data_IF_044636547767
#
_entry.id   IF_044636547767
#
_cell.length_a   1.000
_cell.length_b   1.000
_cell.length_c   1.000
_cell.angle_alpha   90.00
_cell.angle_beta   90.00
_cell.angle_gamma   90.00
#
_symmetry.space_group_name_H-M   'P 1'
#
loop_
_entity.id
_entity.type
_entity.pdbx_description
1 polymer ?
#
# COMPACT_ATOMS: atom_id res chain seq x y z
N UNK A 1 9.50 -3.57 32.15
CA UNK A 1 7.88 -3.50 32.32
C UNK A 1 7.63 -3.07 30.81
N UNK A 2 6.70 -4.44 30.22
CA UNK A 2 6.41 -4.36 29.02
C UNK A 2 5.54 -2.91 28.48
N UNK A 3 6.53 -2.04 28.12
CA UNK A 3 4.77 -0.92 28.06
C UNK A 3 4.11 -1.24 27.44
N UNK A 4 2.74 -1.31 27.26
CA UNK A 4 1.55 -1.60 26.72
C UNK A 4 1.33 -1.02 24.89
N UNK A 5 1.03 -2.24 24.23
CA UNK A 5 1.34 -2.01 22.87
C UNK A 5 -0.43 -0.79 22.66
N UNK A 6 0.71 0.38 22.39
CA UNK A 6 -0.20 1.37 22.15
C UNK A 6 -0.94 1.42 20.69
N UNK A 7 -2.28 1.31 20.05
CA UNK A 7 -2.76 1.02 18.96
C UNK A 7 -3.55 1.97 18.63
N UNK A 8 -3.28 2.37 17.28
CA UNK A 8 -4.22 3.51 16.76
C UNK A 8 -4.42 3.54 15.30
N UNK A 9 -4.98 4.28 14.25
CA UNK A 9 -5.15 4.71 13.06
C UNK A 9 -4.30 6.04 13.17
N UNK A 10 -3.46 5.79 12.05
CA UNK A 10 -2.62 6.66 11.85
C UNK A 10 -3.48 7.71 10.18
N UNK A 11 -4.07 8.66 10.73
CA UNK A 11 -4.41 9.57 9.24
C UNK A 11 -3.28 10.39 8.62
N UNK A 12 -3.04 10.51 7.74
CA UNK A 12 -2.13 11.61 6.84
C UNK A 12 -3.19 12.23 5.93
N UNK A 13 -3.52 13.34 5.52
CA UNK A 13 -3.95 13.83 4.68
C UNK A 13 -3.33 14.92 4.03
N UNK A 14 -3.51 14.79 2.81
CA UNK A 14 -2.79 15.62 1.70
C UNK A 14 -3.80 16.35 0.73
N UNK A 15 -5.11 16.51 1.27
CA UNK A 15 -6.05 17.32 0.00
C UNK A 15 -5.90 18.33 -0.36
N UNK A 16 -6.36 19.04 -1.15
CA UNK A 16 -6.31 20.69 -1.80
C UNK A 16 -7.11 21.28 -0.83
N UNK A 17 -6.81 22.78 -0.28
CA UNK A 17 -7.50 23.48 0.71
C UNK A 17 -9.15 23.52 -0.10
N UNK A 18 -9.23 23.76 -1.39
CA UNK A 18 -10.69 23.65 -1.98
C UNK A 18 -11.48 22.24 -1.51
N UNK A 19 -11.00 20.99 -1.56
CA UNK A 19 -11.43 19.70 -1.05
C UNK A 19 -12.04 19.98 0.49
N UNK A 20 -13.00 18.98 0.73
CA UNK A 20 -13.53 18.31 2.24
C UNK A 20 -12.30 17.47 2.40
N UNK A 21 -12.18 17.95 4.14
CA UNK A 21 -10.98 17.57 4.91
C UNK A 21 -11.77 15.85 5.43
N UNK A 22 -11.74 14.97 4.45
CA UNK A 22 -12.29 13.93 4.85
C UNK A 22 -11.52 12.94 5.71
N UNK A 23 -10.58 12.92 6.06
CA UNK A 23 -9.74 12.17 6.80
C UNK A 23 -9.61 13.30 8.43
N UNK A 24 -9.87 14.43 7.90
CA UNK A 24 -10.06 15.46 9.38
C UNK A 24 -11.07 14.92 10.10
N UNK A 25 -12.45 14.65 9.30
CA UNK A 25 -13.77 14.88 9.72
C UNK A 25 -13.96 13.57 9.98
N UNK A 26 -12.96 11.93 9.71
CA UNK A 26 -13.23 10.48 10.20
C UNK A 26 -12.79 10.97 11.34
N UNK A 27 -11.66 11.46 11.52
CA UNK A 27 -10.32 11.92 13.11
C UNK A 27 -11.35 12.65 14.23
N UNK A 28 -12.20 13.77 13.83
CA UNK A 28 -12.82 14.28 14.50
C UNK A 28 -14.37 13.73 14.80
N UNK A 29 -14.63 12.84 13.81
CA UNK A 29 -16.32 12.29 14.30
C UNK A 29 -15.88 10.66 14.94
N UNK A 30 -15.69 9.72 14.04
CA UNK A 30 -16.13 8.40 13.95
C UNK A 30 -14.23 7.69 15.00
N UNK A 31 -13.37 7.85 14.58
CA UNK A 31 -12.28 7.41 15.14
C UNK A 31 -12.29 8.48 16.64
N UNK A 32 -12.90 9.58 16.95
CA UNK A 32 -12.75 10.56 18.38
C UNK A 32 -13.46 8.94 19.20
N UNK A 33 -15.22 9.08 18.59
CA UNK A 33 -16.00 8.39 18.82
C UNK A 33 -15.26 6.76 19.47
N UNK A 34 -14.65 6.25 18.83
CA UNK A 34 -14.22 4.82 18.95
C UNK A 34 -12.96 4.95 19.98
N UNK A 35 -12.34 6.42 20.53
CA UNK A 35 -11.19 6.22 21.36
C UNK A 35 -12.15 6.17 22.68
N UNK A 36 -13.15 6.91 22.36
CA UNK A 36 -13.59 7.40 23.65
C UNK A 36 -14.59 5.94 24.41
N UNK A 37 -15.14 5.35 23.22
CA UNK A 37 -15.39 3.60 23.60
C UNK A 37 -14.12 2.61 24.08
N UNK A 38 -12.69 2.76 23.34
CA UNK A 38 -11.98 2.13 23.83
C UNK A 38 -10.29 2.70 24.09
N UNK A 39 -10.39 3.17 25.41
CA UNK A 39 -9.07 4.10 25.71
C UNK A 39 -8.07 3.43 25.51
N UNK A 40 -7.92 2.12 24.85
CA UNK A 40 -6.25 1.67 24.31
C UNK A 40 -6.47 2.12 22.92
N UNK A 41 -6.98 2.56 22.57
CA UNK A 41 -7.21 3.15 20.84
C UNK A 41 -6.44 4.55 20.56
N UNK A 42 -5.50 4.90 20.32
CA UNK A 42 -4.93 6.15 19.95
C UNK A 42 -4.05 6.74 18.34
N UNK A 43 -5.60 7.29 18.44
CA UNK A 43 -5.46 8.18 16.70
C UNK A 43 -4.73 9.19 16.36
N UNK A 44 -4.45 9.13 15.56
CA UNK A 44 -3.35 10.54 15.38
C UNK A 44 -3.57 11.22 13.74
N UNK A 45 -3.58 12.53 13.57
CA UNK A 45 -4.35 13.18 12.56
C UNK A 45 -2.81 13.54 12.14
N UNK A 46 -2.55 13.55 10.84
CA UNK A 46 -1.44 14.54 10.43
C UNK A 46 -1.64 15.24 9.16
N UNK A 47 -2.02 16.55 8.62
CA UNK A 47 -2.00 17.57 8.15
C UNK A 47 -0.56 17.23 7.28
N UNK A 48 -0.17 16.95 6.07
CA UNK A 48 0.58 17.45 4.70
C UNK A 48 0.83 17.92 4.18
N UNK A 49 1.35 18.72 3.66
CA UNK A 49 1.27 19.80 2.53
C UNK A 49 2.16 19.30 0.86
N UNK A 50 3.54 19.24 1.57
CA UNK A 50 4.87 18.82 0.53
C UNK A 50 5.60 17.29 1.13
N UNK A 51 6.09 17.54 0.09
CA UNK A 51 6.98 15.86 0.17
C UNK A 51 7.76 15.54 1.25
N UNK A 52 8.42 16.71 1.86
CA UNK A 52 9.51 17.01 2.99
C UNK A 52 8.53 16.43 4.69
N UNK A 53 7.27 17.26 4.37
CA UNK A 53 6.51 16.61 5.88
C UNK A 53 5.74 15.90 5.51
N UNK A 54 5.68 14.89 4.22
CA UNK A 54 4.66 13.73 4.05
C UNK A 54 6.11 13.02 4.36
N UNK A 55 7.09 12.82 4.06
CA UNK A 55 8.22 11.64 4.57
C UNK A 55 9.10 12.05 6.12
N UNK A 56 8.88 12.95 6.73
CA UNK A 56 9.41 13.00 7.82
C UNK A 56 7.85 12.47 8.36
N UNK A 57 6.52 12.33 7.90
CA UNK A 57 5.66 11.79 9.11
C UNK A 57 5.76 10.28 8.94
N UNK A 58 6.15 9.81 7.62
CA UNK A 58 6.53 8.49 7.87
C UNK A 58 7.61 8.01 8.48
N UNK A 59 8.84 8.96 8.34
CA UNK A 59 9.95 8.49 9.73
C UNK A 59 9.54 8.45 10.98
N UNK A 60 8.54 9.72 11.15
CA UNK A 60 7.95 9.70 12.57
C UNK A 60 7.18 8.66 13.38
N UNK A 61 6.55 8.03 12.13
CA UNK A 61 5.30 6.99 12.27
C UNK A 61 6.34 5.82 12.41
N UNK A 62 7.56 5.55 11.92
CA UNK A 62 8.30 4.57 11.89
C UNK A 62 9.37 4.40 13.21
N UNK A 63 9.45 6.11 13.61
CA UNK A 63 10.31 6.09 14.69
C UNK A 63 9.82 5.74 16.22
N UNK A 64 7.88 5.72 15.95
CA UNK A 64 7.07 5.15 16.97
C UNK A 64 6.80 4.44 17.03
N UNK A 65 7.02 3.48 15.97
CA UNK A 65 6.19 2.17 16.15
C UNK A 65 8.12 1.21 16.58
N UNK A 66 8.86 1.89 16.05
CA UNK A 66 10.41 1.26 16.86
C UNK A 66 10.68 1.52 18.22
N UNK A 67 10.60 2.70 18.52
CA UNK A 67 10.91 3.03 19.90
C UNK A 67 10.00 3.30 20.93
N UNK A 68 8.70 3.52 20.36
CA UNK A 68 7.44 3.33 21.55
C UNK A 68 6.45 2.40 21.23
N UNK A 69 6.93 1.27 20.72
CA UNK A 69 6.16 -0.07 20.48
C UNK A 69 4.71 -0.09 20.10
N UNK A 70 4.75 1.66 19.43
CA UNK A 70 3.11 1.71 18.76
C UNK A 70 2.46 0.50 17.84
N UNK A 71 1.66 0.52 17.47
CA UNK A 71 1.03 0.01 16.55
C UNK A 71 0.45 1.00 15.93
N UNK A 72 0.25 1.07 13.86
CA UNK A 72 -0.57 1.97 13.13
C UNK A 72 -1.72 1.19 12.64
N UNK A 73 -2.86 1.36 12.07
CA UNK A 73 -3.33 1.11 11.05
C UNK A 73 -2.82 2.38 9.68
N UNK A 74 -2.19 2.52 9.13
CA UNK A 74 -2.12 3.53 7.98
C UNK A 74 -3.21 4.04 7.38
N UNK A 75 -3.37 4.93 7.53
CA UNK A 75 -4.67 5.09 6.55
C UNK A 75 -3.90 7.00 5.72
N UNK A 76 -4.59 7.04 4.44
CA UNK A 76 -3.99 7.82 3.16
C UNK A 76 -5.38 8.18 2.74
N UNK A 77 -5.23 10.00 2.91
CA UNK A 77 -6.45 10.49 2.29
C UNK A 77 -5.71 11.79 1.75
N UNK A 78 -5.09 11.15 0.15
CA UNK A 78 -4.49 12.10 -0.51
C UNK A 78 -5.14 11.87 -2.16
N UNK A 79 -4.44 13.11 -2.84
CA UNK A 79 -5.53 12.62 -4.59
C UNK A 79 -3.86 11.43 -4.85
N UNK A 80 -4.46 10.85 -5.94
CA UNK A 80 -3.68 9.91 -6.44
C UNK A 80 -3.82 9.28 -8.18
N UNK A 81 -2.86 8.47 -8.52
CA UNK A 81 -3.11 7.71 -9.71
C UNK A 81 -2.42 6.88 -10.06
N UNK A 82 -2.16 5.81 -10.91
CA UNK A 82 -1.56 4.59 -11.20
C UNK A 82 0.24 4.86 -10.67
N UNK A 83 0.62 6.18 -10.81
CA UNK A 83 2.17 6.12 -10.44
C UNK A 83 2.58 6.36 -8.83
N UNK A 84 1.47 6.87 -8.50
CA UNK A 84 1.84 7.93 -6.96
C UNK A 84 0.36 8.69 -6.77
N UNK A 85 1.21 9.74 -5.52
CA UNK A 85 0.59 10.69 -4.78
C UNK A 85 0.40 12.08 -5.39
N UNK A 86 -0.30 12.50 -5.19
CA UNK A 86 -0.32 13.75 -5.44
C UNK A 86 -0.44 15.04 -4.25
N UNK A 87 0.55 15.37 -4.00
CA UNK A 87 0.56 16.28 -2.25
C UNK A 87 -0.64 17.80 -2.60
N UNK A 88 -0.97 18.20 -1.39
CA UNK A 88 -1.43 19.65 -1.52
C UNK A 88 -0.88 20.67 -2.27
N UNK A 89 0.68 20.30 -2.25
CA UNK A 89 1.43 21.15 -2.70
C UNK A 89 1.71 21.31 -4.59
N UNK A 90 1.07 20.21 -5.13
CA UNK A 90 1.22 20.06 -6.09
C UNK A 90 2.63 18.88 -6.63
N UNK A 91 3.60 18.56 -5.08
CA UNK A 91 4.68 17.69 -5.61
C UNK A 91 3.64 16.11 -5.30
N UNK A 92 4.54 15.28 -6.64
CA UNK A 92 4.61 14.38 -6.91
C UNK A 92 5.51 13.16 -6.21
N UNK A 93 4.54 12.25 -5.82
CA UNK A 93 5.44 11.01 -4.77
C UNK A 93 5.06 9.68 -5.55
N UNK A 94 5.99 8.94 -6.04
CA UNK A 94 6.06 7.75 -6.33
C UNK A 94 5.67 6.62 -5.64
N UNK A 95 5.11 5.75 -5.99
CA UNK A 95 4.71 4.91 -4.83
C UNK A 95 5.84 4.01 -4.35
N UNK A 96 7.31 3.61 -5.57
CA UNK A 96 8.73 2.88 -5.07
C UNK A 96 8.77 3.82 -3.95
N UNK A 97 9.19 5.57 -3.84
CA UNK A 97 9.55 6.14 -2.70
C UNK A 97 9.04 5.87 -1.39
N UNK A 98 7.40 5.10 -1.46
CA UNK A 98 6.88 4.98 0.02
C UNK A 98 7.06 3.44 0.21
N UNK A 99 6.83 2.51 -0.79
CA UNK A 99 6.60 1.05 -0.68
C UNK A 99 8.05 0.74 0.84
N UNK A 100 9.65 1.83 0.29
CA UNK A 100 10.42 1.31 1.45
C UNK A 100 10.03 1.75 2.86
N UNK A 101 9.50 2.76 3.30
CA UNK A 101 8.58 2.98 4.55
C UNK A 101 7.93 2.09 5.24
N UNK A 102 7.03 1.79 4.04
CA UNK A 102 5.67 0.54 4.63
C UNK A 102 6.56 -0.51 4.49
N UNK A 103 7.67 -1.04 4.00
CA UNK A 103 8.20 -2.40 4.63
C UNK A 103 8.95 -1.98 5.89
N UNK A 104 9.92 -1.11 5.87
CA UNK A 104 10.28 -0.61 7.36
C UNK A 104 9.50 -1.18 8.68
N UNK A 105 8.06 -0.61 8.56
CA UNK A 105 7.25 -0.47 9.59
C UNK A 105 6.88 -2.02 9.69
N UNK A 106 6.10 -2.37 7.89
CA UNK A 106 5.55 -4.00 8.10
C UNK A 106 6.66 -4.92 8.98
N UNK A 107 7.94 -4.89 8.61
CA UNK A 107 8.88 -5.50 9.27
C UNK A 107 8.66 -5.70 11.26
N UNK A 108 8.71 -4.04 12.01
CA UNK A 108 8.46 -4.18 12.66
C UNK A 108 7.39 -4.89 13.45
N UNK A 109 6.15 -4.74 12.72
CA UNK A 109 5.11 -5.24 12.89
C UNK A 109 5.14 -6.46 12.63
N UNK A 110 5.89 -7.49 11.84
CA UNK A 110 6.16 -8.92 12.05
C UNK A 110 4.97 -9.48 10.54
N UNK A 111 4.94 -8.77 9.72
CA UNK A 111 3.73 -8.74 8.72
C UNK A 111 2.39 -8.50 9.23
N UNK A 112 2.39 -7.89 9.99
CA UNK A 112 0.74 -7.32 10.82
C UNK A 112 -0.06 -5.68 10.12
N UNK A 113 1.10 -4.74 9.33
CA UNK A 113 0.70 -3.88 8.84
C UNK A 113 -0.22 -3.65 7.80
N UNK A 114 -1.53 -3.25 8.14
CA UNK A 114 -2.70 -2.46 7.75
C UNK A 114 -2.57 -1.16 7.12
N UNK A 115 -2.70 -1.14 5.31
CA UNK A 115 -2.61 0.05 4.95
C UNK A 115 -4.18 0.47 4.28
N UNK A 116 -4.66 1.45 4.35
CA UNK A 116 -5.63 1.66 4.10
C UNK A 116 -5.78 3.07 3.13
N UNK A 117 -6.25 2.71 1.64
CA UNK A 117 -5.77 4.45 0.43
C UNK A 117 -7.46 4.77 0.30
N UNK A 118 -8.13 5.78 1.00
CA UNK A 118 -8.62 6.49 0.38
C UNK A 118 -7.68 7.63 -0.74
N UNK A 119 -7.46 6.89 -1.63
CA UNK A 119 -6.54 7.62 -3.14
C UNK A 119 -7.36 6.64 -4.03
N UNK A 120 -7.41 7.63 -5.06
CA UNK A 120 -8.16 7.15 -6.71
C UNK A 120 -7.06 6.44 -7.15
N UNK A 121 -7.42 4.89 -7.74
CA UNK A 121 -6.81 4.00 -8.25
C UNK A 121 -4.97 3.50 -7.04
N UNK A 122 -5.56 3.68 -5.96
CA UNK A 122 -4.69 3.17 -4.74
C UNK A 122 -4.13 2.37 -4.79
N UNK A 123 -4.91 1.20 -5.72
CA UNK A 123 -4.46 -0.48 -6.01
C UNK A 123 -3.02 -0.37 -6.77
N UNK A 124 -2.98 0.76 -7.13
CA UNK A 124 -2.21 0.47 -8.24
C UNK A 124 -1.03 0.21 -7.93
N UNK A 125 -0.40 0.90 -6.63
CA UNK A 125 0.39 0.10 -5.60
C UNK A 125 1.21 -1.05 -5.52
N UNK A 126 0.26 -2.01 -6.12
CA UNK A 126 0.72 -3.35 -6.10
C UNK A 126 1.12 -3.19 -7.19
N UNK A 127 1.81 -2.63 -8.54
CA UNK A 127 2.76 -3.22 -9.65
C UNK A 127 3.96 -2.69 -9.24
N UNK A 128 4.06 -2.19 -8.10
CA UNK A 128 4.99 -1.58 -7.66
C UNK A 128 5.81 -2.54 -6.32
N UNK A 129 5.36 -3.25 -5.99
CA UNK A 129 5.70 -4.46 -5.06
C UNK A 129 6.70 -5.47 -5.18
N UNK A 130 7.98 -5.22 -4.58
CA UNK A 130 9.03 -6.09 -5.13
C UNK A 130 8.85 -7.43 -4.54
N UNK A 131 8.73 -8.88 -5.53
CA UNK A 131 8.35 -9.76 -4.87
C UNK A 131 9.68 -10.41 -3.95
N UNK A 132 10.85 -9.82 -4.42
CA UNK A 132 12.32 -10.75 -4.14
C UNK A 132 12.47 -9.65 -2.38
N UNK A 133 11.65 -8.62 -1.75
CA UNK A 133 11.60 -8.09 -0.66
C UNK A 133 10.71 -8.31 0.36
N UNK A 134 11.32 -7.88 1.45
CA UNK A 134 9.84 -8.46 2.52
C UNK A 134 8.45 -7.78 1.75
N UNK A 135 7.50 -8.08 2.21
CA UNK A 135 6.18 -8.14 2.17
C UNK A 135 5.85 -6.26 2.58
N UNK A 136 5.87 -5.27 1.81
CA UNK A 136 5.22 -3.78 2.13
C UNK A 136 3.99 -3.70 3.34
N UNK A 137 3.29 -4.68 3.49
CA UNK A 137 2.03 -4.51 4.11
C UNK A 137 1.48 -5.79 4.31
N UNK A 138 0.81 -6.08 5.41
CA UNK A 138 -0.03 -7.23 5.38
C UNK A 138 -1.42 -7.12 4.69
N UNK A 139 -2.01 -6.22 4.47
CA UNK A 139 -3.79 -5.53 4.17
C UNK A 139 -3.40 -4.38 3.58
N UNK A 140 -4.27 -4.31 2.36
CA UNK A 140 -4.32 -2.96 1.82
C UNK A 140 -5.79 -2.64 1.51
N UNK A 141 -6.33 -1.74 2.30
CA UNK A 141 -7.94 -1.55 1.39
C UNK A 141 -7.52 -0.33 0.71
N UNK A 142 -8.30 -0.60 -0.51
CA UNK A 142 -7.99 0.55 -1.92
C UNK A 142 -8.85 0.24 -2.81
N UNK A 143 -9.03 0.69 -3.80
CA UNK A 143 -9.99 0.85 -4.97
C UNK A 143 -8.34 0.71 -6.33
N UNK A 144 -9.15 0.52 -7.17
CA UNK A 144 -8.98 0.16 -8.58
C UNK A 144 -9.24 1.00 -9.72
N UNK A 145 -10.21 1.91 -8.97
CA UNK A 145 -11.41 3.24 -10.28
C UNK A 145 -10.90 4.78 -8.90
N UNK A 146 -11.03 5.56 -9.80
CA UNK A 146 -11.49 6.65 -9.12
C UNK A 146 -12.42 6.57 -8.21
N UNK A 147 -11.92 7.19 -6.91
CA UNK A 147 -12.57 7.67 -6.02
C UNK A 147 -13.24 8.67 -5.52
N UNK A 148 -14.78 8.90 -4.94
CA UNK A 148 -15.64 9.92 -4.74
C UNK A 148 -15.63 10.34 -3.53
N UNK A 149 -15.56 11.72 -2.79
CA UNK A 149 -15.44 12.28 -1.79
C UNK A 149 -16.42 11.89 -0.74
N UNK A 150 -17.55 11.94 -1.27
CA UNK A 150 -18.55 11.86 -0.49
C UNK A 150 -18.75 10.55 -0.23
N UNK A 151 -18.68 8.94 -0.86
CA UNK A 151 -18.93 8.06 -1.00
C UNK A 151 -17.60 6.92 -0.04
N UNK A 152 -16.23 7.94 -0.12
CA UNK A 152 -15.38 7.49 0.81
C UNK A 152 -15.14 7.59 1.90
N UNK A 153 -15.86 9.05 2.27
CA UNK A 153 -15.73 8.92 3.44
C UNK A 153 -17.06 8.07 4.35
N UNK A 154 -18.52 8.03 3.84
CA UNK A 154 -19.20 7.29 4.52
C UNK A 154 -18.48 5.71 4.44
N UNK A 155 -18.03 5.27 3.49
CA UNK A 155 -17.01 3.80 3.46
C UNK A 155 -16.31 3.82 4.35
N UNK A 156 -15.26 4.52 4.41
CA UNK A 156 -14.61 4.71 6.05
C UNK A 156 -15.07 4.63 7.19
N UNK A 157 -16.23 5.62 7.40
CA UNK A 157 -16.98 5.67 8.98
C UNK A 157 -17.83 4.29 9.02
N UNK A 158 -18.01 3.45 7.75
CA UNK A 158 -18.77 2.59 8.21
C UNK A 158 -18.03 1.19 8.29
N UNK A 159 -16.62 1.23 7.63
CA UNK A 159 -15.89 0.37 7.86
C UNK A 159 -14.94 0.57 9.27
N UNK A 160 -14.26 1.80 10.00
CA UNK A 160 -14.64 1.70 11.44
C UNK A 160 -14.98 1.31 11.95
N UNK A 161 -16.24 1.88 12.06
CA UNK A 161 -17.26 1.30 13.01
C UNK A 161 -17.43 0.22 13.24
N UNK A 162 -17.54 -0.73 11.79
CA UNK A 162 -17.41 -2.09 12.11
C UNK A 162 -16.23 -2.98 12.48
N UNK A 163 -15.02 -2.43 11.97
CA UNK A 163 -13.50 -3.11 12.45
C UNK A 163 -13.62 -3.21 13.71
N UNK A 164 -13.26 -1.71 14.47
CA UNK A 164 -12.99 -1.45 15.56
C UNK A 164 -13.99 -2.43 17.11
N UNK A 165 -15.49 -3.30 16.55
CA UNK A 165 -16.54 -3.53 17.24
C UNK A 165 -14.98 -4.86 17.95
N UNK A 166 -14.96 -5.64 17.07
CA UNK A 166 -13.98 -6.79 17.24
C UNK A 166 -13.04 -7.50 16.24
N UNK A 167 -11.89 -6.47 15.77
CA UNK A 167 -11.27 -6.26 14.90
C UNK A 167 -11.39 -7.17 13.21
N UNK A 168 -12.81 -7.22 13.09
CA UNK A 168 -13.35 -7.97 11.70
C UNK A 168 -12.79 -7.55 10.45
N UNK A 169 -11.65 -7.33 9.56
CA UNK A 169 -11.80 -6.46 8.70
C UNK A 169 -12.51 -7.19 7.18
N UNK A 170 -12.71 -8.52 7.69
CA UNK A 170 -13.52 -8.80 6.60
C UNK A 170 -15.11 -8.35 6.48
N UNK A 171 -15.66 -8.68 7.50
CA UNK A 171 -16.98 -7.60 7.72
C UNK A 171 -16.94 -6.43 7.75
N UNK A 172 -15.73 -5.76 8.24
CA UNK A 172 -15.62 -4.36 8.40
C UNK A 172 -15.66 -3.81 6.52
N UNK A 173 -15.07 -4.75 5.96
CA UNK A 173 -14.83 -4.52 3.97
C UNK A 173 -16.27 -4.84 3.38
N UNK A 174 -17.07 -5.57 3.98
CA UNK A 174 -18.62 -6.00 3.43
C UNK A 174 -19.46 -5.24 4.09
N UNK A 175 -19.76 -4.31 5.09
CA UNK A 175 -20.20 -3.23 5.62
C UNK A 175 -20.08 -1.81 4.55
N UNK A 176 -18.44 -1.72 4.90
CA UNK A 176 -18.36 -0.18 3.96
C UNK A 176 -18.53 -0.36 2.04
N UNK A 177 -18.79 -1.89 1.22
CA UNK A 177 -19.27 -1.86 0.30
C UNK A 177 -20.20 -1.96 -0.10
N UNK A 178 -21.74 -1.79 0.80
CA UNK A 178 -22.95 -1.51 0.71
C UNK A 178 -22.98 0.06 0.94
N UNK A 179 -22.33 0.91 1.21
CA UNK A 179 -21.94 2.27 1.04
C UNK A 179 -21.26 3.00 0.19
N UNK A 180 -20.11 2.39 -0.34
CA UNK A 180 -18.92 2.85 -0.84
C UNK A 180 -19.25 3.95 -2.17
N UNK A 181 -20.96 3.29 -2.68
CA UNK A 181 -21.14 3.83 -3.73
C UNK A 181 -20.25 3.07 -4.94
N UNK A 182 -19.50 4.08 -6.00
CA UNK A 182 -18.83 4.33 -7.20
C UNK A 182 -17.30 3.42 -6.91
N UNK A 183 -17.23 4.27 -5.53
CA UNK A 183 -15.53 4.18 -5.12
C UNK A 183 -15.09 2.37 -5.09
N UNK A 184 -15.36 1.65 -5.01
CA UNK A 184 -15.56 0.58 -4.98
C UNK A 184 -14.33 -0.01 -4.53
N UNK A 185 -14.16 -0.28 -3.15
CA UNK A 185 -13.11 -0.71 -1.83
C UNK A 185 -12.58 -1.76 -2.15
N UNK A 186 -11.69 -2.48 -2.01
CA UNK A 186 -11.20 -4.11 -2.04
C UNK A 186 -9.99 -4.06 -1.03
N UNK A 187 -10.21 -5.14 -0.62
CA UNK A 187 -8.73 -5.59 0.67
C UNK A 187 -7.67 -6.83 -0.24
N UNK A 188 -6.69 -6.45 -0.24
CA UNK A 188 -5.64 -7.60 -0.73
C UNK A 188 -5.10 -7.75 0.37
N UNK A 189 -4.28 -9.02 1.05
CA UNK A 189 -3.57 -9.35 1.72
C UNK A 189 -2.33 -9.88 0.90
N UNK A 190 -0.67 -9.62 1.79
CA UNK A 190 0.29 -10.40 0.98
C UNK A 190 0.53 -11.58 0.51
N UNK A 191 -0.77 -12.24 1.25
CA UNK A 191 -0.62 -14.11 0.87
C UNK A 191 -1.51 -13.96 -0.64
N UNK A 192 -2.39 -13.03 -0.75
CA UNK A 192 -2.99 -12.91 -2.06
C UNK A 192 -1.92 -12.25 -3.29
N UNK A 193 -1.34 -11.58 -2.88
CA UNK A 193 -0.15 -11.03 -4.07
C UNK A 193 0.65 -12.41 -3.96
N UNK A 194 1.05 -13.14 -2.71
CA UNK A 194 2.26 -13.78 -2.87
C UNK A 194 1.80 -15.22 -4.07
N UNK A 195 0.50 -15.51 -4.02
CA UNK A 195 -0.21 -16.12 -4.34
C UNK A 195 -0.36 -16.07 -5.85
N UNK A 196 -0.86 -15.00 -6.20
CA UNK A 196 -0.82 -14.19 -7.94
C UNK A 196 1.14 -14.64 -8.40
N UNK A 197 1.88 -13.80 -7.81
CA UNK A 197 3.28 -13.88 -8.42
C UNK A 197 3.64 -15.48 -8.60
N UNK A 198 3.60 -15.82 -7.13
CA UNK A 198 4.01 -17.66 -7.61
C UNK A 198 3.36 -18.74 -8.88
N UNK A 199 2.07 -18.37 -9.64
CA UNK A 199 1.38 -19.18 -10.16
C UNK A 199 1.91 -17.66 -11.66
N UNK A 200 2.69 -16.75 -11.29
CA UNK A 200 3.34 -16.03 -12.73
C UNK A 200 4.37 -16.72 -12.83
N UNK A 201 5.13 -16.69 -11.85
CA UNK A 201 6.37 -17.79 -11.76
C UNK A 201 6.36 -19.17 -12.48
N UNK A 202 5.09 -19.43 -11.81
CA UNK A 202 5.02 -21.19 -12.08
C UNK A 202 4.66 -20.84 -14.01
N UNK A 203 3.99 -20.43 -14.32
CA UNK A 203 3.75 -20.07 -16.13
C UNK A 203 4.74 -19.61 -16.81
N UNK A 204 6.09 -19.20 -16.56
CA UNK A 204 6.61 -18.73 -17.57
C UNK A 204 8.66 -19.19 -16.90
N UNK A 205 8.16 -20.29 -17.04
CA UNK A 205 9.61 -21.38 -16.00
C UNK A 205 10.28 -22.35 -17.75
N UNK A 206 10.03 -21.88 -19.32
CA UNK A 206 10.80 -22.49 -20.15
C UNK A 206 12.03 -20.88 -20.69
N UNK A 207 12.53 -21.28 -20.33
CA UNK A 207 13.82 -20.38 -20.87
C UNK A 207 14.20 -20.74 -21.90
N UNK A 208 13.93 -21.65 -22.77
CA UNK A 208 13.92 -21.71 -24.22
C UNK A 208 13.80 -21.59 -25.34
N UNK A 209 12.06 -21.43 -24.83
CA UNK A 209 10.54 -21.02 -25.75
C UNK A 209 11.06 -19.23 -25.55
N UNK A 210 11.34 -18.72 -24.66
CA UNK A 210 11.57 -17.37 -24.73
C UNK A 210 12.28 -16.38 -25.59
N UNK A 211 13.39 -17.48 -25.17
CA UNK A 211 15.30 -16.72 -25.80
C UNK A 211 14.69 -17.03 -27.47
N UNK A 212 13.91 -18.45 -27.75
CA UNK A 212 13.57 -19.00 -29.52
C UNK A 212 13.04 -17.62 -29.96
N UNK A 213 11.49 -17.52 -29.42
CA UNK A 213 10.64 -16.22 -29.23
C UNK A 213 11.33 -14.40 -29.80
N UNK A 214 12.20 -14.62 -29.28
CA UNK A 214 12.54 -13.20 -28.92
C UNK A 214 13.77 -12.77 -30.18
N UNK A 215 14.79 -14.07 -30.47
CA UNK A 215 15.37 -14.11 -31.76
C UNK A 215 14.79 -14.42 -32.64
N UNK A 216 13.30 -14.65 -32.99
CA UNK A 216 12.88 -15.16 -34.07
C UNK A 216 12.02 -13.64 -34.56
N UNK A 217 11.60 -12.38 -33.39
CA UNK A 217 11.41 -11.36 -33.47
C UNK A 217 11.50 -10.10 -33.77
N UNK A 218 13.49 -10.44 -33.69
CA UNK A 218 14.52 -9.43 -33.62
C UNK A 218 16.11 -9.88 -34.57
N UNK A 219 15.81 -9.89 -35.84
CA UNK A 219 16.41 -10.35 -36.62
C UNK A 219 18.25 -9.39 -36.34
N UNK A 220 19.14 -10.06 -36.59
CA UNK A 220 20.86 -9.78 -36.38
C UNK A 220 20.62 -8.60 -36.66
N UNK A 221 19.94 -7.91 -38.09
CA UNK A 221 20.38 -6.55 -38.67
C UNK A 221 19.44 -5.32 -37.95
N UNK A 222 18.20 -5.88 -36.60
CA UNK A 222 17.95 -4.48 -36.40
C UNK A 222 18.82 -4.12 -34.98
N UNK A 223 19.64 -5.01 -34.56
CA UNK A 223 20.43 -4.60 -33.31
C UNK A 223 21.36 -3.31 -33.13
N UNK A 224 21.47 -2.90 -34.56
CA UNK A 224 22.50 -1.41 -34.65
C UNK A 224 21.38 0.16 -34.40
N UNK A 225 20.23 -0.19 -33.95
CA UNK A 225 19.22 0.44 -33.18
C UNK A 225 19.76 0.93 -32.00
N UNK A 226 19.38 2.35 -31.37
CA UNK A 226 19.60 2.42 -30.12
C UNK A 226 18.70 2.39 -28.96
N UNK A 227 17.48 2.44 -29.84
CA UNK A 227 16.21 2.35 -28.91
C UNK A 227 15.68 0.49 -29.25
N UNK A 228 16.33 0.28 -29.93
CA UNK A 228 16.02 -1.71 -29.52
C UNK A 228 17.07 -2.05 -28.35
N UNK A 229 18.80 -1.52 -28.34
CA UNK A 229 19.56 -2.05 -27.49
C UNK A 229 18.83 -1.89 -26.35
N UNK A 230 18.17 -0.25 -26.06
CA UNK A 230 17.37 -0.37 -24.47
C UNK A 230 16.46 -0.98 -24.34
N UNK A 231 15.69 -1.72 -25.23
CA UNK A 231 14.52 -2.18 -24.75
C UNK A 231 15.47 -3.51 -24.75
N UNK A 232 15.87 -4.66 -25.46
CA UNK A 232 17.10 -5.37 -25.19
C UNK A 232 17.38 -5.34 -23.55
N UNK A 233 18.38 -4.21 -23.40
CA UNK A 233 19.19 -4.40 -22.00
C UNK A 233 17.80 -4.39 -20.90
N UNK A 234 17.06 -3.66 -20.98
CA UNK A 234 15.63 -3.44 -19.80
C UNK A 234 15.41 -5.18 -19.98
N UNK A 235 14.90 -5.67 -20.85
CA UNK A 235 14.52 -6.89 -21.06
C UNK A 235 15.79 -7.99 -20.17
N UNK A 236 16.33 -8.03 -20.78
CA UNK A 236 17.64 -8.71 -19.80
C UNK A 236 18.22 -8.49 -18.84
N UNK A 237 18.09 -7.45 -17.96
CA UNK A 237 17.86 -7.22 -16.53
C UNK A 237 16.71 -7.83 -16.00
N UNK A 238 14.97 -7.43 -16.96
CA UNK A 238 13.88 -8.39 -16.26
C UNK A 238 14.39 -9.59 -15.82
N UNK A 239 14.99 -10.11 -17.50
CA UNK A 239 14.93 -11.50 -17.17
C UNK A 239 15.90 -12.19 -16.24
N UNK A 240 17.08 -11.63 -15.85
CA UNK A 240 18.41 -12.03 -14.73
C UNK A 240 17.42 -12.09 -13.39
N UNK A 241 16.17 -10.81 -12.94
CA UNK A 241 15.23 -10.83 -12.20
C UNK A 241 14.73 -11.76 -11.78
N UNK A 242 14.10 -12.98 -12.82
CA UNK A 242 13.36 -13.42 -13.01
C UNK A 242 13.59 -15.24 -12.14
N UNK A 243 14.85 -15.21 -12.22
CA UNK A 243 15.76 -16.23 -11.84
C UNK A 243 15.77 -16.34 -10.45
N UNK A 244 15.13 -15.64 -9.41
CA UNK A 244 15.11 -15.94 -7.71
C UNK A 244 13.59 -16.02 -7.50
N UNK A 245 13.79 -17.35 -7.09
CA UNK A 245 12.81 -18.14 -6.57
C UNK A 245 12.29 -17.19 -5.55
N UNK A 246 11.11 -17.14 -5.60
CA UNK A 246 10.27 -16.20 -4.84
C UNK A 246 10.43 -16.58 -3.11
N UNK A 247 10.64 -16.14 -1.90
CA UNK A 247 10.57 -16.93 -0.64
C UNK A 247 9.78 -16.33 -0.11
N UNK A 248 8.93 -17.38 0.10
CA UNK A 248 7.42 -17.24 0.78
C UNK A 248 8.10 -16.77 2.30
N UNK A 249 8.84 -17.77 2.73
CA UNK A 249 8.95 -17.63 4.37
C UNK A 249 9.32 -16.17 5.04
N UNK A 250 10.24 -15.62 3.59
CA UNK A 250 11.07 -13.98 3.82
C UNK A 250 10.01 -13.07 3.27
N UNK A 251 8.87 -13.23 2.51
CA UNK A 251 8.28 -12.35 1.92
C UNK A 251 7.38 -12.48 2.83
N UNK A 252 6.52 -13.24 3.57
CA UNK A 252 5.71 -13.31 4.63
C UNK A 252 6.23 -13.08 6.27
N UNK A 253 7.42 -13.03 6.27
CA UNK A 253 8.04 -12.55 7.42
C UNK A 253 8.18 -13.79 8.32
N UNK A 254 7.74 -14.87 8.12
CA UNK A 254 7.16 -16.14 8.68
C UNK A 254 8.79 -16.25 9.71
N UNK A 255 10.06 -16.29 9.19
CA UNK A 255 10.99 -16.15 9.34
C UNK A 255 11.67 -15.03 10.69
N UNK A 256 10.85 -14.39 11.31
CA UNK A 256 10.40 -13.77 12.39
C UNK A 256 9.48 -13.82 13.47
N UNK A 257 9.34 -14.60 13.48
CA UNK A 257 7.67 -14.89 14.61
C UNK A 257 8.79 -16.24 15.27
#
# INVERSE_FOLDING_TARGET
MITAQEIGVAIIESLRKSDKRTGRELFETTLKYIKFEKQFIENEYFEVADKYSFFKTLDLLYDNAKNRNKFYFLHFEVHGDNNGLELQSGEEVDWSEILPYFEKINILYKNNLSIYLAVCEGNAVLRKVNPFSRSPFAYIVGSFFEIYERDTLYAFEQFYTTFFKEFKIIEALEEMQKVAGKSNFTLISSHHILNMLLEIEKKHNDKKLLYNKLEELFPLHDRNDPFTNLIVQNIEKSIESIFLKINEDYFLMKDLK
#
